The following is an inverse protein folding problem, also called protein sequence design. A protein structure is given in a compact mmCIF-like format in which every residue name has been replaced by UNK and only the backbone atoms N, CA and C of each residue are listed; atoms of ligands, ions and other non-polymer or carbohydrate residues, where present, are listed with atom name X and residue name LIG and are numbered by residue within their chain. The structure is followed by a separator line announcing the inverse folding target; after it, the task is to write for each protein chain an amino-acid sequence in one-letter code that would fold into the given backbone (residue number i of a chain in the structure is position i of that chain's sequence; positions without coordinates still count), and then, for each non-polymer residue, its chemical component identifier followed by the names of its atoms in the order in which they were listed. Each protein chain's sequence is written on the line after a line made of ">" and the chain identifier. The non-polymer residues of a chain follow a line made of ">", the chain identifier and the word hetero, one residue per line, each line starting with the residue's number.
data_IF_381217910404
#
_entry.id   IF_381217910404
#
_cell.length_a   1.000
_cell.length_b   1.000
_cell.length_c   1.000
_cell.angle_alpha   90.00
_cell.angle_beta   90.00
_cell.angle_gamma   90.00
#
_symmetry.space_group_name_H-M   'P 1'
#
loop_
_entity.id
_entity.type
_entity.pdbx_description
1 polymer ?
#
# COMPACT_ATOMS: atom_id res chain seq x y z
N UNK A 1 23.84 11.21 -15.54
CA UNK A 1 22.65 10.36 -14.73
C UNK A 1 22.22 11.42 -14.95
N UNK A 2 20.59 11.61 -15.61
CA UNK A 2 19.77 12.74 -15.54
C UNK A 2 18.43 11.94 -14.71
N UNK A 3 18.37 12.43 -13.77
CA UNK A 3 16.97 11.60 -12.77
C UNK A 3 15.63 12.83 -13.32
N UNK A 4 14.55 12.54 -13.86
CA UNK A 4 13.73 12.50 -14.32
C UNK A 4 12.65 12.54 -13.77
N UNK A 5 11.97 13.83 -13.30
CA UNK A 5 11.01 13.93 -12.32
C UNK A 5 9.35 14.63 -13.12
N UNK A 6 8.29 13.57 -12.90
CA UNK A 6 7.25 14.07 -13.39
C UNK A 6 6.36 13.71 -12.95
N UNK A 7 4.97 14.32 -13.01
CA UNK A 7 3.80 14.13 -12.05
C UNK A 7 2.61 14.34 -13.61
N UNK A 8 2.29 12.73 -13.31
CA UNK A 8 0.83 12.75 -14.09
C UNK A 8 -0.26 12.74 -13.55
N UNK A 9 -1.37 13.20 -13.49
CA UNK A 9 -2.52 13.31 -12.96
C UNK A 9 -2.58 13.23 -11.14
N UNK A 10 -1.60 13.85 -11.00
CA UNK A 10 -1.31 13.64 -9.58
C UNK A 10 -0.82 13.34 -9.18
N UNK A 11 -0.15 11.30 -9.65
CA UNK A 11 0.69 10.63 -9.58
C UNK A 11 2.10 11.15 -9.54
N UNK A 12 3.37 11.14 -8.73
CA UNK A 12 4.98 11.52 -8.66
C UNK A 12 5.53 10.44 -9.72
N UNK A 13 6.35 10.40 -10.36
CA UNK A 13 7.03 9.52 -11.03
C UNK A 13 8.33 9.88 -10.95
N UNK A 14 9.47 8.64 -11.24
CA UNK A 14 11.03 8.84 -10.84
C UNK A 14 11.51 8.43 -12.06
N UNK A 15 12.35 8.58 -13.04
CA UNK A 15 12.84 7.85 -14.47
C UNK A 15 11.87 6.85 -14.71
N UNK A 16 10.36 7.17 -14.94
CA UNK A 16 9.06 6.64 -15.28
C UNK A 16 8.36 5.65 -14.32
N UNK A 17 9.27 5.65 -13.30
CA UNK A 17 8.69 4.88 -11.83
C UNK A 17 7.82 5.41 -11.43
N UNK A 18 6.93 4.96 -11.01
CA UNK A 18 5.70 5.53 -10.29
C UNK A 18 6.34 5.88 -8.95
N UNK A 19 6.09 6.74 -7.83
CA UNK A 19 6.54 7.42 -6.47
C UNK A 19 4.94 6.85 -5.94
N UNK A 20 5.21 6.52 -4.60
CA UNK A 20 4.01 6.53 -3.72
C UNK A 20 3.04 5.08 -4.08
N UNK A 21 2.09 4.90 -3.23
CA UNK A 21 1.45 3.58 -3.17
C UNK A 21 0.12 3.91 -3.70
N UNK A 22 -0.71 3.04 -4.01
CA UNK A 22 -2.12 3.11 -4.74
C UNK A 22 -3.04 3.70 -3.59
N UNK A 23 -3.99 4.06 -3.54
CA UNK A 23 -4.72 4.40 -2.56
C UNK A 23 -5.75 3.19 -2.21
N UNK A 24 -5.83 2.14 -1.12
CA UNK A 24 -6.56 0.91 -1.50
C UNK A 24 -7.96 0.79 -1.59
N UNK A 25 -8.54 0.12 -2.55
CA UNK A 25 -9.91 0.14 -2.68
C UNK A 25 -10.24 -0.05 -1.24
N UNK A 26 -11.79 0.07 -1.43
CA UNK A 26 -12.40 -0.49 -0.05
C UNK A 26 -12.50 -1.77 0.20
N UNK A 27 -12.96 -2.78 -0.75
CA UNK A 27 -12.33 -4.05 -0.75
C UNK A 27 -10.87 -4.76 -0.38
N UNK A 28 -9.83 -4.06 -0.74
CA UNK A 28 -8.29 -4.51 -0.11
C UNK A 28 -8.29 -3.90 0.98
N UNK A 29 -8.51 -2.55 1.63
CA UNK A 29 -8.93 -2.37 2.57
C UNK A 29 -9.39 -3.14 3.96
N UNK A 30 -10.87 -3.35 3.10
CA UNK A 30 -11.22 -4.54 4.51
C UNK A 30 -10.62 -5.70 4.29
N UNK A 31 -10.20 -6.12 3.35
CA UNK A 31 -9.25 -7.72 3.54
C UNK A 31 -7.68 -7.51 4.31
N UNK A 32 -7.13 -6.46 4.47
CA UNK A 32 -6.06 -6.34 5.48
C UNK A 32 -6.71 -6.33 6.65
N UNK A 33 -7.64 -5.42 6.76
CA UNK A 33 -8.52 -5.65 8.04
C UNK A 33 -8.64 -7.38 8.78
N UNK A 34 -9.17 -7.31 7.89
CA UNK A 34 -9.94 -8.85 8.34
C UNK A 34 -8.06 -9.60 8.74
N UNK A 35 -7.56 -9.47 7.59
CA UNK A 35 -6.06 -10.51 8.22
C UNK A 35 -5.11 -9.95 8.75
N UNK A 36 -5.66 -8.65 9.44
CA UNK A 36 -4.44 -8.76 10.58
C UNK A 36 -5.56 -8.62 12.01
N UNK A 37 -7.04 -9.28 11.79
CA UNK A 37 -7.70 -9.57 13.02
C UNK A 37 -7.18 -10.84 13.51
N UNK A 38 -7.42 -11.57 12.55
CA UNK A 38 -6.91 -13.01 12.16
C UNK A 38 -5.61 -13.67 12.93
N UNK A 39 -4.21 -12.54 12.38
CA UNK A 39 -2.81 -12.54 12.98
C UNK A 39 -2.90 -12.25 14.76
N UNK A 40 -3.61 -11.11 14.91
CA UNK A 40 -3.86 -10.65 16.51
C UNK A 40 -4.28 -12.19 17.15
N UNK A 41 -5.86 -12.44 16.94
CA UNK A 41 -6.32 -13.22 17.65
C UNK A 41 -5.59 -14.80 18.04
N UNK A 42 -4.94 -15.20 16.47
CA UNK A 42 -3.74 -16.27 16.47
C UNK A 42 -2.41 -15.53 17.58
N UNK A 43 -2.02 -14.78 17.80
CA UNK A 43 -0.88 -13.86 19.10
C UNK A 43 -1.35 -14.36 20.46
N UNK A 44 -3.00 -14.33 20.60
CA UNK A 44 -3.44 -13.99 21.74
C UNK A 44 -3.94 -15.15 22.24
N UNK A 45 -4.15 -16.76 21.11
CA UNK A 45 -4.64 -17.62 21.20
C UNK A 45 -3.23 -18.29 21.49
N UNK A 46 -1.94 -17.81 21.42
CA UNK A 46 -0.94 -18.99 21.85
C UNK A 46 -0.07 -18.54 23.63
N UNK A 47 -0.82 -17.92 24.34
CA UNK A 47 -0.87 -17.26 25.62
C UNK A 47 -1.38 -18.64 26.40
#
# INVERSE_FOLDING_TARGET
>A
MNIRIENIGGIWFVNAKRIGYDTLTHAELTAVNEFIKEIKDLQNEKL
#
